data_IF_661550427631
#
_entry.id   IF_661550427631
#
_cell.length_a   1.000
_cell.length_b   1.000
_cell.length_c   1.000
_cell.angle_alpha   90.00
_cell.angle_beta   90.00
_cell.angle_gamma   90.00
#
_symmetry.space_group_name_H-M   'P 1'
#
loop_
_entity.id
_entity.type
_entity.pdbx_description
1 polymer ?
#
# COMPACT_ATOMS: atom_id res chain seq x y z
N UNK A 1 2.69 -17.49 -5.88
CA UNK A 1 1.63 -18.15 -3.99
C UNK A 1 1.66 -19.66 -4.52
N UNK A 2 0.96 -19.85 -5.62
CA UNK A 2 0.24 -21.36 -5.90
C UNK A 2 1.92 -22.64 -6.35
N UNK A 3 2.93 -21.85 -6.45
CA UNK A 3 4.28 -22.68 -6.18
C UNK A 3 5.50 -22.66 -5.22
N UNK A 4 4.83 -21.55 -4.37
CA UNK A 4 5.63 -21.74 -2.68
C UNK A 4 6.69 -20.80 -3.25
N UNK A 5 7.48 -19.95 -1.67
CA UNK A 5 8.68 -19.19 -2.39
C UNK A 5 9.77 -20.13 -2.45
N UNK A 6 9.90 -21.45 -2.04
CA UNK A 6 11.36 -22.05 -2.30
C UNK A 6 11.43 -22.76 -3.74
N UNK A 7 10.33 -22.47 -4.58
CA UNK A 7 10.55 -23.57 -5.90
C UNK A 7 11.81 -23.14 -6.42
N UNK A 8 12.34 -23.32 -7.07
CA UNK A 8 13.73 -22.97 -7.94
C UNK A 8 13.51 -21.95 -9.30
N UNK A 9 11.98 -22.08 -9.48
CA UNK A 9 11.54 -20.80 -10.84
C UNK A 9 11.31 -19.98 -10.22
N UNK A 10 11.04 -19.60 -9.29
CA UNK A 10 10.42 -18.35 -8.50
C UNK A 10 11.94 -17.91 -8.03
N UNK A 11 12.83 -18.66 -7.17
CA UNK A 11 14.14 -18.05 -7.01
C UNK A 11 15.21 -17.58 -7.88
N UNK A 12 14.69 -18.39 -9.06
CA UNK A 12 15.87 -17.91 -10.38
C UNK A 12 15.29 -16.53 -10.98
N UNK A 13 13.86 -16.15 -10.93
CA UNK A 13 13.23 -14.96 -11.05
C UNK A 13 13.24 -13.93 -10.38
N UNK A 14 13.58 -13.83 -9.12
CA UNK A 14 13.58 -12.93 -7.99
C UNK A 14 15.20 -12.59 -8.15
N UNK A 15 16.15 -14.06 -8.08
CA UNK A 15 17.09 -13.64 -8.44
C UNK A 15 17.83 -12.75 -9.79
N UNK A 16 17.12 -13.04 -10.91
CA UNK A 16 17.63 -12.44 -11.95
C UNK A 16 16.99 -10.78 -11.57
N UNK A 17 16.08 -10.82 -11.23
CA UNK A 17 15.33 -9.10 -10.97
C UNK A 17 16.04 -8.57 -10.26
N UNK A 18 16.77 -9.07 -9.43
CA UNK A 18 17.25 -8.43 -8.07
C UNK A 18 18.91 -7.80 -9.08
N UNK A 19 19.24 -8.98 -9.67
CA UNK A 19 20.43 -8.42 -10.30
C UNK A 19 20.51 -7.55 -11.24
N UNK A 20 19.47 -7.19 -12.28
CA UNK A 20 18.91 -6.33 -13.01
C UNK A 20 18.52 -5.18 -12.50
N UNK A 21 17.99 -5.22 -11.23
CA UNK A 21 17.99 -3.66 -10.14
C UNK A 21 19.58 -3.18 -9.85
N UNK A 22 20.00 -4.06 -9.39
CA UNK A 22 21.31 -3.77 -9.10
C UNK A 22 22.08 -3.22 -9.97
N UNK A 23 22.42 -3.94 -10.70
CA UNK A 23 22.99 -3.08 -12.40
C UNK A 23 22.81 -2.00 -12.78
N UNK A 24 21.76 -1.83 -12.69
CA UNK A 24 20.87 -0.92 -13.38
C UNK A 24 21.41 0.37 -12.49
N UNK A 25 21.12 0.34 -11.12
CA UNK A 25 21.34 1.46 -10.22
C UNK A 25 22.92 1.83 -10.42
N UNK A 26 24.00 0.40 -10.26
CA UNK A 26 25.40 0.96 -10.39
C UNK A 26 25.33 1.69 -11.48
N UNK A 27 25.03 1.19 -13.19
CA UNK A 27 24.91 1.91 -13.96
C UNK A 27 24.68 3.66 -14.37
N UNK A 28 23.52 3.60 -13.42
CA UNK A 28 22.76 5.23 -12.77
C UNK A 28 23.63 5.77 -12.29
N UNK A 29 24.36 5.47 -11.36
CA UNK A 29 25.64 6.00 -10.87
C UNK A 29 26.75 6.57 -11.14
N UNK A 30 27.12 6.32 -12.99
CA UNK A 30 28.19 5.94 -13.67
C UNK A 30 28.14 6.85 -14.65
N UNK A 31 26.91 7.03 -14.76
CA UNK A 31 26.40 8.04 -15.91
C UNK A 31 26.70 9.66 -15.61
N UNK A 32 27.34 10.38 -16.35
CA UNK A 32 27.16 12.02 -16.30
C UNK A 32 25.64 12.23 -16.42
N UNK A 33 24.83 11.84 -16.65
CA UNK A 33 23.66 12.25 -17.48
C UNK A 33 22.62 10.98 -17.20
N UNK A 34 22.52 10.68 -16.08
CA UNK A 34 21.37 9.84 -15.42
C UNK A 34 20.21 9.78 -15.99
N UNK A 35 18.94 8.45 -16.65
CA UNK A 35 17.89 8.83 -16.56
C UNK A 35 17.28 8.68 -15.24
N UNK A 36 17.49 8.59 -14.40
CA UNK A 36 17.09 8.53 -12.93
C UNK A 36 18.66 8.83 -11.89
N UNK A 37 18.37 10.04 -11.54
CA UNK A 37 19.53 10.20 -10.36
C UNK A 37 18.79 9.79 -9.15
N UNK A 38 19.98 8.92 -9.05
CA UNK A 38 19.26 8.10 -7.22
C UNK A 38 20.01 8.48 -6.85
N UNK A 39 21.02 9.59 -6.96
CA UNK A 39 21.57 10.22 -5.51
C UNK A 39 20.32 11.12 -4.66
N UNK A 40 19.13 11.63 -5.09
CA UNK A 40 18.28 12.25 -4.78
C UNK A 40 18.18 11.47 -3.06
N UNK A 41 18.42 9.92 -3.06
CA UNK A 41 18.18 9.48 -1.64
C UNK A 41 19.37 9.69 -0.57
N UNK A 42 20.56 10.52 -1.03
CA UNK A 42 21.31 11.29 -0.07
C UNK A 42 20.71 12.45 0.81
N UNK A 43 19.54 13.29 0.28
CA UNK A 43 18.49 13.95 1.18
C UNK A 43 17.41 13.13 1.94
N UNK A 44 17.90 13.36 3.40
CA UNK A 44 17.03 12.56 4.24
C UNK A 44 15.37 12.38 4.01
N UNK A 45 15.31 13.64 3.62
CA UNK A 45 13.48 14.26 3.81
C UNK A 45 12.93 13.60 2.59
N UNK A 46 13.77 13.68 1.70
CA UNK A 46 13.31 12.72 0.21
C UNK A 46 13.10 11.02 0.63
N UNK A 47 14.35 10.64 1.01
CA UNK A 47 14.37 9.38 1.40
C UNK A 47 13.13 8.47 2.65
N UNK A 48 12.90 9.27 3.50
CA UNK A 48 11.85 9.17 4.38
C UNK A 48 10.31 9.66 3.99
N UNK A 49 10.18 10.59 2.78
CA UNK A 49 9.06 10.60 2.52
C UNK A 49 8.80 9.65 0.98
N UNK A 50 10.12 9.18 0.61
CA UNK A 50 9.94 7.72 -0.68
C UNK A 50 9.64 6.57 -0.30
N UNK A 51 10.44 6.23 0.83
CA UNK A 51 9.86 4.83 2.08
C UNK A 51 8.45 5.27 2.74
N UNK A 52 7.71 5.89 3.53
CA UNK A 52 6.62 6.60 3.94
C UNK A 52 5.64 6.53 2.59
N UNK A 53 5.78 6.78 1.48
CA UNK A 53 4.91 6.86 0.93
C UNK A 53 4.64 5.01 -0.47
N UNK A 54 5.93 5.35 -0.13
CA UNK A 54 5.94 3.37 -0.66
C UNK A 54 5.67 2.37 -0.08
N UNK A 55 6.22 2.48 1.22
CA UNK A 55 5.09 1.78 2.35
C UNK A 55 3.52 1.55 2.27
N UNK A 56 3.13 3.34 2.14
CA UNK A 56 1.87 3.28 2.12
C UNK A 56 1.04 2.66 1.13
N UNK A 57 1.84 2.75 0.08
CA UNK A 57 1.27 2.10 -1.54
C UNK A 57 1.35 0.93 -1.28
N UNK A 58 2.33 -0.12 -1.03
CA UNK A 58 2.04 -1.52 -0.34
C UNK A 58 1.03 -2.11 0.16
N UNK A 59 0.73 -0.83 1.58
CA UNK A 59 -0.26 -1.44 2.29
C UNK A 59 -1.97 -1.50 1.17
N UNK A 60 -1.64 -0.12 0.42
CA UNK A 60 -3.25 0.18 -0.17
C UNK A 60 -3.10 -0.95 -1.16
N UNK A 61 -2.33 -1.02 -2.23
CA UNK A 61 -2.28 -2.02 -3.28
C UNK A 61 -3.07 -3.37 -3.05
N UNK A 62 -2.28 -3.65 -1.99
CA UNK A 62 -2.54 -5.46 -1.34
C UNK A 62 -3.60 -5.62 -0.90
N UNK A 63 -4.76 -4.65 -0.29
CA UNK A 63 -6.22 -4.84 -0.03
C UNK A 63 -6.74 -4.66 -1.23
N UNK A 64 -7.09 -3.42 -2.03
CA UNK A 64 -6.98 -3.34 -3.52
C UNK A 64 -7.41 -4.83 -4.23
N UNK A 65 -6.36 -5.42 -4.00
CA UNK A 65 -6.17 -6.68 -4.58
C UNK A 65 -7.30 -7.98 -3.72
N UNK A 66 -6.96 -7.86 -2.39
CA UNK A 66 -7.27 -8.79 -1.87
C UNK A 66 -9.07 -8.84 -1.44
N UNK A 67 -9.34 -7.30 -1.30
CA UNK A 67 -10.59 -7.12 -0.74
C UNK A 67 -11.31 -7.84 -1.89
N UNK A 68 -11.27 -7.06 -3.64
CA UNK A 68 -12.44 -7.63 -4.48
C UNK A 68 -12.16 -9.42 -4.34
N UNK A 69 -11.45 -10.32 -4.02
CA UNK A 69 -11.06 -11.14 -3.75
C UNK A 69 -12.17 -11.87 -3.04
N UNK A 70 -12.14 -11.11 -2.04
CA UNK A 70 -13.33 -11.67 -0.70
C UNK A 70 -14.53 -11.78 -1.36
N UNK A 71 -15.08 -10.59 -1.55
CA UNK A 71 -16.59 -10.47 -2.11
C UNK A 71 -16.62 -11.09 -3.40
N UNK A 72 -16.26 -11.42 -4.73
CA UNK A 72 -16.29 -12.70 -5.19
C UNK A 72 -16.00 -14.33 -4.56
N UNK A 73 -14.91 -14.13 -4.58
CA UNK A 73 -14.83 -15.88 -4.22
C UNK A 73 -15.36 -16.34 -2.66
N UNK A 74 -15.48 -15.17 -1.98
CA UNK A 74 -16.44 -15.88 -0.74
C UNK A 74 -17.38 -15.66 -0.59
N UNK A 75 -18.32 -14.26 -0.89
CA UNK A 75 -19.24 -13.92 -1.44
C UNK A 75 -20.33 -13.92 -2.28
N UNK A 76 -19.74 -14.52 -3.35
CA UNK A 76 -20.15 -14.65 -4.78
C UNK A 76 -20.30 -13.72 -5.58
N UNK A 77 -20.31 -12.61 -5.15
CA UNK A 77 -20.21 -11.38 -6.00
C UNK A 77 -20.03 -10.95 -7.15
N UNK A 78 -20.55 -11.23 -8.62
CA UNK A 78 -19.57 -10.62 -9.55
C UNK A 78 -18.85 -9.68 -9.76
N UNK A 79 -17.86 -9.83 -10.18
CA UNK A 79 -17.03 -8.96 -10.48
C UNK A 79 -17.14 -7.29 -10.86
N UNK A 80 -17.95 -7.30 -11.74
CA UNK A 80 -18.76 -5.62 -12.16
C UNK A 80 -19.60 -5.39 -10.35
N UNK A 81 -20.17 -6.16 -9.84
CA UNK A 81 -20.71 -5.46 -8.68
C UNK A 81 -19.81 -5.05 -7.57
N UNK A 82 -18.62 -6.05 -7.50
CA UNK A 82 -17.72 -6.01 -6.45
C UNK A 82 -16.84 -4.41 -7.16
N UNK A 83 -16.34 -4.61 -8.25
CA UNK A 83 -15.99 -3.06 -8.60
C UNK A 83 -16.69 -2.33 -8.24
N UNK A 84 -18.24 -2.20 -8.52
CA UNK A 84 -19.53 -0.78 -7.99
C UNK A 84 -19.25 -0.78 -6.52
N UNK A 85 -19.02 -1.70 -5.63
CA UNK A 85 -19.25 -1.71 -4.50
C UNK A 85 -17.63 -0.76 -3.68
N UNK A 86 -16.60 -0.81 -4.88
CA UNK A 86 -15.14 -0.23 -4.25
C UNK A 86 -15.41 0.99 -4.88
N UNK A 87 -16.03 1.67 -5.97
CA UNK A 87 -15.71 2.87 -6.60
C UNK A 87 -16.59 4.32 -5.64
N UNK A 88 -17.27 4.25 -4.61
CA UNK A 88 -17.26 5.19 -4.03
C UNK A 88 -15.88 5.43 -3.11
N UNK A 89 -15.13 4.43 -2.49
CA UNK A 89 -13.93 4.42 -2.49
C UNK A 89 -12.89 5.22 -3.35
N UNK A 90 -13.01 5.31 -3.94
CA UNK A 90 -11.79 5.46 -5.52
C UNK A 90 -12.17 7.01 -5.36
N UNK A 91 -13.51 7.55 -5.56
CA UNK A 91 -13.90 8.88 -5.78
C UNK A 91 -13.53 9.38 -4.73
N UNK A 92 -13.37 9.16 -3.53
CA UNK A 92 -13.45 9.66 -2.38
C UNK A 92 -11.38 10.22 -2.27
N UNK A 93 -10.81 9.44 -3.08
CA UNK A 93 -9.50 10.20 -3.17
C UNK A 93 -9.16 11.37 -4.32
N UNK A 94 -9.76 11.33 -5.33
CA UNK A 94 -10.57 12.36 -6.17
C UNK A 94 -10.87 13.34 -5.41
N UNK A 95 -12.33 12.89 -4.84
CA UNK A 95 -12.59 14.29 -4.10
C UNK A 95 -11.77 14.74 -2.95
N UNK A 96 -10.78 13.83 -2.71
CA UNK A 96 -10.17 14.59 -1.28
C UNK A 96 -8.89 15.41 -2.24
N UNK A 97 -8.20 15.08 -2.95
CA UNK A 97 -7.42 15.38 -3.82
C UNK A 97 -7.14 17.28 -3.97
N UNK A 98 -8.31 17.63 -3.90
CA UNK A 98 -8.26 18.92 -4.01
C UNK A 98 -8.38 19.95 -2.72
N UNK A 99 -8.93 19.34 -1.53
CA UNK A 99 -9.37 19.33 -0.07
C UNK A 99 -7.85 18.80 0.61
N UNK A 100 -6.91 18.27 -0.08
CA UNK A 100 -5.66 17.72 0.75
C UNK A 100 -4.38 18.86 1.18
N UNK A 101 -4.77 19.20 -1.06
CA UNK A 101 -3.61 20.55 -0.65
C UNK A 101 -3.82 21.58 0.24
N UNK A 102 -5.34 22.24 0.20
CA UNK A 102 -5.39 23.29 1.16
C UNK A 102 -5.18 22.93 2.90
N UNK A 103 -5.25 21.48 3.37
CA UNK A 103 -4.97 21.04 4.36
C UNK A 103 -3.50 20.86 4.71
N UNK A 104 -2.62 20.50 3.67
CA UNK A 104 -1.07 20.56 3.23
C UNK A 104 -0.65 21.97 4.09
N UNK A 105 -1.12 22.94 2.66
CA UNK A 105 -0.49 24.43 3.19
C UNK A 105 -1.14 24.87 4.44
N UNK A 106 -2.13 24.20 5.51
CA UNK A 106 -2.04 24.92 6.69
C UNK A 106 -1.56 23.95 7.80
N UNK A 107 -1.29 22.73 8.04
CA UNK A 107 -1.46 21.96 8.88
C UNK A 107 0.29 21.34 8.58
N UNK A 108 0.68 21.35 7.28
CA UNK A 108 2.12 21.01 6.57
C UNK A 108 1.99 18.78 6.91
N UNK A 109 2.83 18.48 6.15
CA UNK A 109 2.91 17.34 5.46
C UNK A 109 3.06 16.31 6.90
N UNK A 110 3.81 16.02 8.24
CA UNK A 110 3.67 15.59 9.28
C UNK A 110 2.15 15.08 9.26
N UNK A 111 1.60 16.39 9.80
CA UNK A 111 0.02 16.09 10.42
C UNK A 111 -0.64 15.42 9.38
N UNK A 112 -0.95 15.43 8.17
CA UNK A 112 -1.53 14.93 7.36
C UNK A 112 -1.11 13.77 7.23
N UNK A 113 0.24 13.53 6.90
CA UNK A 113 0.88 11.85 6.88
C UNK A 113 0.09 10.84 8.53
N UNK A 114 0.30 11.79 9.59
CA UNK A 114 -0.18 10.97 10.72
C UNK A 114 -1.66 10.77 10.65
N UNK A 115 -2.49 12.14 10.57
CA UNK A 115 -3.85 11.80 10.38
C UNK A 115 -4.41 10.30 9.54
N UNK A 116 -3.26 10.74 8.05
CA UNK A 116 -3.95 9.59 7.21
C UNK A 116 -3.79 8.24 7.45
N UNK A 117 -2.45 8.14 7.49
CA UNK A 117 -2.22 6.99 8.34
C UNK A 117 -2.38 6.17 9.04
N UNK A 118 -3.55 6.96 9.97
CA UNK A 118 -4.50 6.49 11.38
C UNK A 118 -5.63 6.60 10.99
N UNK A 119 -6.37 7.28 9.69
CA UNK A 119 -7.51 6.61 9.48
C UNK A 119 -7.57 5.68 8.42
N UNK A 120 -5.96 5.32 7.32
CA UNK A 120 -6.12 4.23 6.93
C UNK A 120 -5.87 2.83 7.79
N UNK A 121 -4.88 2.51 8.75
CA UNK A 121 -5.15 1.95 9.92
C UNK A 121 -6.13 1.62 10.08
N UNK A 122 -6.47 2.95 10.97
CA UNK A 122 -8.45 2.39 11.63
C UNK A 122 -9.19 1.60 10.89
N UNK A 123 -9.25 1.92 9.39
CA UNK A 123 -9.86 1.38 8.98
C UNK A 123 -9.68 0.24 7.98
N UNK A 124 -8.76 -0.32 7.98
CA UNK A 124 -8.20 -1.70 7.62
C UNK A 124 -8.58 -2.56 8.93
N UNK A 125 -8.74 -2.41 10.21
CA UNK A 125 -8.97 -3.49 11.50
C UNK A 125 -9.95 -4.15 11.19
N UNK A 126 -11.48 -3.27 11.01
CA UNK A 126 -12.16 -3.99 11.19
C UNK A 126 -12.31 -5.33 9.67
N UNK A 127 -11.57 -4.94 8.53
CA UNK A 127 -11.18 -6.21 7.85
C UNK A 127 -10.70 -7.53 8.20
N UNK A 128 -10.11 -7.52 9.07
CA UNK A 128 -9.36 -8.40 9.85
C UNK A 128 -10.89 -9.79 10.59
N UNK A 129 -12.13 -8.79 10.89
CA UNK A 129 -12.79 -9.37 11.35
C UNK A 129 -14.05 -10.04 10.42
N UNK A 130 -13.78 -9.51 9.33
CA UNK A 130 -14.72 -9.79 8.25
C UNK A 130 -15.32 -11.21 8.26
N UNK A 131 -16.36 -11.51 7.99
CA UNK A 131 -17.50 -12.96 8.03
C UNK A 131 -17.75 -12.97 6.58
N UNK A 132 -18.53 -14.10 6.09
CA UNK A 132 -19.29 -14.44 5.06
C UNK A 132 -20.92 -13.32 4.48
N UNK A 133 -21.02 -13.19 6.25
CA UNK A 133 -22.47 -12.42 6.27
C UNK A 133 -22.39 -10.82 7.11
N UNK A 134 -21.08 -10.28 6.56
CA UNK A 134 -20.67 -9.02 6.68
C UNK A 134 -21.72 -7.86 6.06
N UNK A 135 -21.71 -6.87 6.32
CA UNK A 135 -22.56 -6.17 5.62
C UNK A 135 -21.66 -5.41 4.94
N UNK A 136 -22.52 -5.57 3.23
CA UNK A 136 -21.90 -4.63 2.41
C UNK A 136 -21.61 -3.13 2.56
N UNK A 137 -22.70 -2.30 3.30
CA UNK A 137 -22.03 -1.62 3.16
C UNK A 137 -21.07 -1.08 3.98
N UNK A 138 -21.19 -2.10 5.30
CA UNK A 138 -19.57 -1.70 5.93
C UNK A 138 -18.68 -1.95 5.43
N UNK A 139 -18.61 -2.47 4.95
CA UNK A 139 -17.33 -3.08 3.61
C UNK A 139 -16.70 -1.55 2.54
N UNK A 140 -18.12 -1.36 1.88
CA UNK A 140 -18.17 0.23 1.14
C UNK A 140 -16.93 1.36 2.15
N UNK A 141 -18.08 1.93 3.50
CA UNK A 141 -17.94 2.90 4.11
C UNK A 141 -16.58 2.50 4.35
N UNK A 142 -15.85 1.40 5.65
CA UNK A 142 -14.83 1.52 5.66
C UNK A 142 -13.53 1.48 4.80
N UNK A 143 -14.10 1.15 3.78
CA UNK A 143 -12.99 1.18 2.18
C UNK A 143 -13.32 2.53 1.97
N UNK A 144 -14.06 3.70 1.91
CA UNK A 144 -14.30 5.35 1.83
C UNK A 144 -13.13 5.71 2.59
N UNK A 145 -13.50 5.32 3.68
CA UNK A 145 -12.61 6.02 4.96
C UNK A 145 -11.09 5.83 4.89
N UNK A 146 -10.65 4.50 4.74
CA UNK A 146 -9.21 3.97 4.11
C UNK A 146 -8.67 4.66 2.84
N UNK A 147 -9.94 5.06 2.02
CA UNK A 147 -9.38 5.56 0.89
C UNK A 147 -9.10 7.27 0.76
N UNK A 148 -9.75 7.90 1.97
CA UNK A 148 -9.90 9.38 2.72
C UNK A 148 -8.05 9.11 3.31
N UNK A 149 -7.87 8.13 4.15
CA UNK A 149 -6.83 8.16 4.41
C UNK A 149 -5.30 8.00 3.34
N UNK A 150 -5.29 7.44 2.39
CA UNK A 150 -4.39 7.33 1.27
C UNK A 150 -4.65 8.52 0.65
N UNK A 151 -5.58 9.55 0.49
CA UNK A 151 -5.43 10.84 -0.29
C UNK A 151 -4.60 11.58 0.63
N UNK A 152 -4.73 11.56 1.80
CA UNK A 152 -4.14 12.38 2.81
C UNK A 152 -2.40 12.18 3.00
N UNK A 153 -1.99 11.22 2.65
CA UNK A 153 -0.52 10.46 2.68
C UNK A 153 -0.22 10.92 1.66
N UNK A 154 -0.85 10.39 0.72
CA UNK A 154 0.50 10.23 -1.03
C UNK A 154 0.46 11.53 -1.59
N UNK A 155 -0.30 12.59 -1.68
CA UNK A 155 -0.43 14.01 -2.04
C UNK A 155 0.86 14.20 -0.95
N UNK A 156 0.60 14.61 -0.08
CA UNK A 156 1.48 15.48 1.03
C UNK A 156 2.64 14.98 0.83
N UNK A 157 3.12 13.95 1.24
CA UNK A 157 4.07 13.04 1.53
C UNK A 157 5.20 13.60 0.38
N UNK A 158 4.70 13.21 -1.23
CA UNK A 158 5.21 12.87 -2.34
C UNK A 158 5.54 14.65 -2.14
N UNK A 159 4.62 15.64 -2.00
CA UNK A 159 4.94 16.92 -2.31
C UNK A 159 5.97 17.64 -1.07
N UNK A 160 5.76 17.07 -0.33
CA UNK A 160 7.44 17.47 0.87
C UNK A 160 8.59 16.74 0.44
N UNK A 161 8.45 15.81 -0.05
CA UNK A 161 9.96 15.24 -0.31
C UNK A 161 10.05 15.71 -1.33
N UNK A 162 9.83 15.93 -2.47
CA UNK A 162 9.84 16.98 -3.66
C UNK A 162 10.72 17.86 -3.67
N UNK A 163 10.12 18.89 -2.57
CA UNK A 163 10.46 20.20 -1.29
C UNK A 163 11.61 20.14 -1.12
N UNK A 164 12.07 19.10 -0.67
CA UNK A 164 13.35 18.69 -0.33
C UNK A 164 14.40 18.71 -0.81
N UNK A 165 14.03 18.49 -2.30
CA UNK A 165 15.66 18.88 -3.76
C UNK A 165 15.45 20.10 -4.08
N UNK A 166 16.95 20.15 -4.43
CA UNK A 166 17.27 21.06 -5.23
C UNK A 166 16.15 21.14 -6.70
N UNK A 167 16.22 22.26 -7.07
CA UNK A 167 15.16 22.50 -8.43
C UNK A 167 15.66 21.44 -9.58
N UNK A 168 16.76 21.79 -10.18
CA UNK A 168 17.81 20.41 -10.63
C UNK A 168 17.15 19.05 -10.88
N UNK A 169 16.76 18.82 -9.53
CA UNK A 169 16.89 17.34 -8.97
C UNK A 169 15.20 16.68 -9.02
N UNK A 170 14.12 17.96 -8.94
CA UNK A 170 12.75 18.03 -8.73
C UNK A 170 12.11 16.38 -9.80
N UNK A 171 12.86 16.68 -10.91
CA UNK A 171 11.81 15.69 -12.21
C UNK A 171 12.60 14.24 -12.10
N UNK A 172 14.26 14.14 -11.35
CA UNK A 172 14.51 13.00 -11.15
C UNK A 172 13.68 12.34 -10.38
N UNK A 173 13.57 12.95 -8.75
CA UNK A 173 13.13 12.74 -7.61
C UNK A 173 11.60 12.21 -7.90
N UNK A 174 10.73 12.69 -8.66
CA UNK A 174 9.73 12.26 -8.92
C UNK A 174 9.62 11.27 -9.53
N UNK A 175 10.19 10.72 -10.83
CA UNK A 175 11.04 9.51 -11.73
C UNK A 175 11.14 8.37 -10.55
N UNK A 176 12.20 8.48 -9.54
CA UNK A 176 12.80 7.71 -8.38
C UNK A 176 11.47 7.30 -7.80
N UNK A 177 11.17 8.46 -7.05
CA UNK A 177 9.67 7.78 -6.11
C UNK A 177 8.57 7.30 -6.82
N UNK A 178 7.93 7.83 -7.88
CA UNK A 178 7.00 6.35 -8.47
C UNK A 178 7.82 5.28 -9.08
N UNK A 179 9.09 5.23 -9.42
CA UNK A 179 9.71 3.28 -9.49
C UNK A 179 9.80 3.12 -8.36
N UNK A 180 10.10 3.84 -6.85
CA UNK A 180 10.27 2.91 -6.06
C UNK A 180 9.05 2.52 -5.25
N UNK A 181 8.11 3.19 -5.17
CA UNK A 181 6.36 2.91 -5.25
C UNK A 181 5.96 1.77 -5.81
N UNK A 182 6.29 1.70 -7.22
CA UNK A 182 5.96 0.30 -7.78
C UNK A 182 6.68 -0.41 -7.33
N UNK A 183 7.96 -0.52 -7.01
CA UNK A 183 9.00 -1.87 -6.99
C UNK A 183 7.80 -2.19 -5.65
N UNK A 184 8.01 -1.50 -4.54
CA UNK A 184 6.75 -1.57 -3.49
C UNK A 184 5.91 -2.45 -3.11
N UNK A 185 5.12 -1.67 -4.19
CA UNK A 185 3.70 -2.44 -4.28
C UNK A 185 3.71 -3.43 -5.04
N UNK A 186 4.26 -4.15 -5.46
CA UNK A 186 4.88 -5.53 -6.66
C UNK A 186 5.31 -6.38 -5.57
N UNK A 187 5.80 -5.82 -4.76
CA UNK A 187 6.62 -6.94 -3.97
C UNK A 187 5.25 -6.17 -2.45
N UNK A 188 4.53 -5.37 -2.30
CA UNK A 188 3.50 -5.74 -0.80
C UNK A 188 2.61 -6.84 -1.81
N UNK A 189 2.17 -6.59 -2.57
CA UNK A 189 1.07 -7.86 -3.56
C UNK A 189 1.52 -8.90 -3.14
N UNK A 190 3.07 -9.26 -3.87
CA UNK A 190 3.19 -10.79 -3.50
C UNK A 190 3.34 -11.16 -2.25
N UNK A 191 3.66 -10.40 -1.18
CA UNK A 191 3.72 -10.86 0.12
C UNK A 191 2.12 -11.24 0.62
N UNK A 192 1.23 -9.51 -0.03
CA UNK A 192 -0.26 -10.39 0.95
C UNK A 192 -0.89 -11.52 0.71
N UNK A 193 -0.85 -11.48 -1.28
CA UNK A 193 -1.26 -12.56 -1.71
C UNK A 193 -0.58 -14.17 -1.46
N UNK A 194 0.15 -14.23 -0.74
CA UNK A 194 1.64 -15.66 -0.46
C UNK A 194 0.85 -15.60 0.52
N UNK A 195 0.72 -14.45 1.68
CA UNK A 195 0.03 -14.57 3.21
C UNK A 195 -1.37 -15.32 3.08
N UNK A 196 -2.03 -14.57 2.41
CA UNK A 196 -3.63 -15.31 2.08
C UNK A 196 -3.49 -16.25 1.71
N UNK A 197 -2.81 -16.87 0.20
CA UNK A 197 -2.79 -18.41 -0.32
C UNK A 197 -2.03 -19.83 1.14
N UNK A 198 -0.85 -19.24 2.01
CA UNK A 198 -0.14 -19.93 2.54
C UNK A 198 -1.25 -20.22 4.23
N UNK A 199 -1.80 -18.95 4.57
CA UNK A 199 -3.03 -19.39 5.62
C UNK A 199 -4.03 -19.96 5.28
N UNK A 200 -4.41 -19.91 3.87
CA UNK A 200 -5.57 -20.84 3.37
C UNK A 200 -5.22 -21.98 3.29
N UNK A 201 -4.06 -22.32 2.65
CA UNK A 201 -3.42 -23.96 2.39
C UNK A 201 -3.57 -24.49 4.00
N UNK A 202 -2.64 -24.30 4.80
CA UNK A 202 -2.92 -24.26 6.20
C UNK A 202 -3.29 -24.81 6.94
N UNK A 203 -4.41 -23.87 6.76
CA UNK A 203 -6.03 -24.36 7.30
C UNK A 203 -6.93 -25.49 6.54
N UNK A 204 -6.73 -25.65 5.43
CA UNK A 204 -7.51 -26.49 4.31
C UNK A 204 -8.02 -28.12 5.05
N UNK A 205 -8.86 -28.45 5.11
CA UNK A 205 -9.25 -29.83 5.72
C UNK A 205 -9.00 -30.43 4.39
N UNK A 206 -8.63 -31.99 5.46
CA UNK A 206 -7.80 -32.86 4.16
C UNK A 206 -9.04 -33.47 3.13
N UNK A 207 -8.69 -33.94 2.18
CA UNK A 207 -9.40 -34.20 0.76
C UNK A 207 -9.88 -35.57 1.42
N UNK A 208 -9.88 -35.96 2.04
CA UNK A 208 -10.55 -37.21 2.67
C UNK A 208 -11.96 -36.84 3.18
N UNK A 209 -11.97 -35.89 3.67
CA UNK A 209 -13.33 -35.27 4.38
C UNK A 209 -14.61 -35.20 3.39
N UNK A 210 -13.76 -34.49 2.43
CA UNK A 210 -14.98 -34.21 0.82
C UNK A 210 -15.21 -35.31 0.36
N UNK A 211 -14.57 -36.87 1.04
CA UNK A 211 -15.14 -38.10 0.63
C UNK A 211 -16.33 -38.41 1.18
N UNK A 212 -16.01 -38.16 2.49
CA UNK A 212 -17.21 -38.43 3.70
C UNK A 212 -18.08 -37.95 4.34
N UNK A 213 -17.68 -36.13 4.35
CA UNK A 213 -18.79 -35.63 4.67
C UNK A 213 -18.51 -34.23 4.07
N UNK A 214 -18.98 -33.90 2.75
CA UNK A 214 -18.88 -33.07 1.50
C UNK A 214 -19.09 -31.68 2.13
N UNK A 215 -20.41 -31.58 3.10
CA UNK A 215 -20.87 -30.14 3.84
C UNK A 215 -19.65 -29.70 4.73
N UNK A 216 -19.60 -30.51 5.59
CA UNK A 216 -18.41 -30.10 6.61
C UNK A 216 -17.35 -30.14 6.31
N UNK A 217 -16.73 -30.62 5.28
CA UNK A 217 -15.47 -30.04 4.51
C UNK A 217 -15.78 -28.71 3.90
N UNK A 218 -16.92 -28.21 3.28
CA UNK A 218 -17.12 -26.59 2.33
C UNK A 218 -17.11 -25.98 3.92
N UNK A 219 -18.04 -25.77 5.12
CA UNK A 219 -17.73 -25.10 5.71
C UNK A 219 -16.11 -24.98 6.42
N UNK A 220 -15.61 -25.81 6.57
CA UNK A 220 -14.30 -26.00 6.88
C UNK A 220 -13.39 -25.38 5.87
N UNK A 221 -13.60 -25.40 4.60
CA UNK A 221 -12.62 -24.91 3.60
C UNK A 221 -12.97 -23.81 3.18
N UNK A 222 -14.27 -23.11 3.70
CA UNK A 222 -14.93 -21.76 3.84
C UNK A 222 -14.38 -20.72 4.83
N UNK A 223 -13.91 -21.36 6.01
CA UNK A 223 -13.26 -21.10 7.03
C UNK A 223 -11.72 -20.69 6.95
N UNK A 224 -10.99 -21.80 6.10
CA UNK A 224 -9.72 -21.65 6.07
C UNK A 224 -9.32 -20.45 5.02
N UNK A 225 -10.52 -20.31 4.02
CA UNK A 225 -10.21 -19.22 3.37
C UNK A 225 -10.34 -18.19 3.70
N UNK A 226 -11.50 -17.71 5.11
CA UNK A 226 -11.41 -16.67 5.81
C UNK A 226 -10.15 -16.18 6.59
N UNK A 227 -9.80 -17.28 7.14
CA UNK A 227 -7.99 -17.00 7.22
C UNK A 227 -7.16 -16.71 6.59
N UNK A 228 -7.09 -17.04 5.50
CA UNK A 228 -6.41 -16.50 4.35
C UNK A 228 -6.44 -14.94 4.73
N UNK A 229 -7.61 -14.66 4.05
CA UNK A 229 -8.35 -13.24 4.39
C UNK A 229 -7.98 -12.34 5.42
N UNK A 230 -7.78 -12.74 6.68
CA UNK A 230 -7.86 -12.04 7.64
C UNK A 230 -6.49 -12.19 7.89
N UNK A 231 -5.71 -12.94 8.06
CA UNK A 231 -4.25 -12.82 7.87
C UNK A 231 -3.56 -11.84 6.88
N UNK A 232 -4.04 -11.82 5.28
CA UNK A 232 -3.57 -10.85 4.44
C UNK A 232 -3.70 -9.20 5.25
N UNK A 233 -5.06 -9.42 5.61
CA UNK A 233 -5.58 -7.80 6.18
C UNK A 233 -4.59 -7.56 7.50
N UNK A 234 -4.58 -8.90 8.50
CA UNK A 234 -3.14 -8.12 9.33
C UNK A 234 -1.99 -7.64 9.08
N UNK A 235 -1.57 -8.57 7.74
CA UNK A 235 -0.49 -8.33 7.45
C UNK A 235 -0.43 -6.81 6.53
N UNK A 236 -1.26 -6.23 5.89
CA UNK A 236 -1.57 -4.84 5.68
C UNK A 236 -1.91 -3.92 6.78
N UNK A 237 -2.25 -4.19 8.17
CA UNK A 237 -2.23 -3.24 9.10
C UNK A 237 -0.76 -3.20 9.86
N UNK A 238 0.46 -3.85 9.66
CA UNK A 238 1.28 -4.24 9.88
C UNK A 238 2.25 -3.21 9.09
N UNK A 239 2.08 -3.28 8.10
CA UNK A 239 2.56 -2.12 6.75
C UNK A 239 1.99 -0.90 7.45
N UNK A 240 0.86 -0.49 7.53
CA UNK A 240 0.29 0.74 7.65
C UNK A 240 0.81 1.08 9.13
N UNK A 241 1.35 0.20 9.84
CA UNK A 241 1.86 0.98 11.43
C UNK A 241 3.40 1.36 11.15
N UNK A 242 4.25 0.37 10.48
CA UNK A 242 5.55 0.98 9.98
C UNK A 242 5.19 2.01 9.10
N UNK A 243 4.53 2.35 8.60
CA UNK A 243 4.27 3.89 7.58
C UNK A 243 3.69 5.02 8.45
N UNK A 244 3.08 4.34 9.64
CA UNK A 244 2.56 5.19 10.95
C UNK A 244 3.50 5.75 11.50
N UNK A 245 4.94 4.77 12.01
CA UNK A 245 5.68 4.95 12.78
C UNK A 245 6.72 5.87 11.91
N UNK A 246 6.78 5.85 10.63
CA UNK A 246 7.50 6.67 10.01
C UNK A 246 7.36 8.15 9.70
N UNK A 247 5.93 8.54 9.60
CA UNK A 247 5.27 9.35 9.47
C UNK A 247 5.01 10.79 10.96
N UNK A 248 6.05 9.89 11.69
CA UNK A 248 6.49 10.75 12.95
C UNK A 248 7.50 11.72 12.95
N UNK A 249 8.58 10.78 12.08
CA UNK A 249 9.34 11.75 11.55
C UNK A 249 9.68 12.76 10.90
N UNK A 250 8.62 12.91 9.62
CA UNK A 250 8.38 14.06 9.04
C UNK A 250 8.87 15.10 9.35
N UNK A 251 9.35 15.87 8.92
CA UNK A 251 9.40 18.04 9.13
C UNK A 251 7.97 18.01 9.02
N UNK A 252 8.18 19.56 9.62
CA UNK A 252 6.50 20.19 9.60
C UNK A 252 6.39 20.31 7.78
N UNK A 253 7.79 20.71 7.32
CA UNK A 253 7.45 20.96 5.72
C UNK A 253 6.28 22.10 5.24
N UNK A 254 6.53 23.78 5.29
CA UNK A 254 5.55 24.13 4.83
C UNK A 254 6.32 25.11 4.58
N UNK A 255 6.66 25.33 2.89
CA UNK A 255 7.41 26.19 1.90
C UNK A 255 6.75 27.43 2.14
N UNK A 256 5.35 27.45 2.21
CA UNK A 256 4.91 28.57 2.31
C UNK A 256 5.23 29.86 3.61
N UNK A 257 5.34 28.88 4.31
CA UNK A 257 5.71 29.83 5.70
C UNK A 257 7.22 30.15 5.77
N UNK A 258 8.16 29.42 4.94
CA UNK A 258 9.40 29.67 5.03
C UNK A 258 10.04 30.74 4.28
N UNK A 259 9.07 30.69 3.48
CA UNK A 259 9.63 32.01 2.32
C UNK A 259 8.83 33.29 3.06
N UNK A 260 8.01 33.01 3.58
CA UNK A 260 7.25 34.06 4.79
C UNK A 260 8.26 34.56 5.96
N UNK A 261 9.13 33.92 6.17
CA UNK A 261 9.80 34.56 6.96
C UNK A 261 10.88 34.36 6.77
N UNK A 262 11.89 34.19 5.46
CA UNK A 262 13.01 34.75 4.82
C UNK A 262 12.55 36.35 4.15
N UNK A 263 11.25 36.85 3.86
CA UNK A 263 11.04 37.71 3.26
C UNK A 263 10.99 38.99 4.22
N UNK A 264 10.52 38.31 5.81
CA UNK A 264 10.13 39.09 7.15
C UNK A 264 11.58 39.25 8.02
N UNK A 265 12.54 38.72 8.06
CA UNK A 265 13.87 38.59 8.76
C UNK A 265 14.89 39.25 7.58
#
# INVERSE_FOLDING_TARGET
>A
GNKGWTNPEILMFIGVGIVFVILFGLRQLKMSDPFLDITVFKHFEFSLAAALSGITNLAMVGIEMVLPLYIQNLRGVSAFHSGLMLLPGALMIGIMSPITGRLFDKYGARKMAITGMTLLTLGTIPFVFLTEQSSYTMIIVLYAIRMVGVALVMMNVTTSGMNSLPLDKISHGTAVNNTFRQVLSSIGTAILVSVLTTATNNNMPSKELLKTLPLQYKNQAINATLDGFHASFAMSIVFALIALVLAFFLKKGNRARENQEEVNG
#
